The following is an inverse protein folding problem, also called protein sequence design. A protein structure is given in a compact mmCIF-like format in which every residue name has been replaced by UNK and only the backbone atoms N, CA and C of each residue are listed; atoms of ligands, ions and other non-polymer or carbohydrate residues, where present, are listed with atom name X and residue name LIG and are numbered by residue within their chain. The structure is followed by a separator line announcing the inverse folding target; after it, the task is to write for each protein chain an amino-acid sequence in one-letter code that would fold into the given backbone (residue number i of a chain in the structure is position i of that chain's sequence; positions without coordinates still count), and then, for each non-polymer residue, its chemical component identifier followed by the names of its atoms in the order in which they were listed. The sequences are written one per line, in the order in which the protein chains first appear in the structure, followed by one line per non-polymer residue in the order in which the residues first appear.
data_IF_959540283887
#
_entry.id   IF_959540283887
#
_cell.length_a   1.000
_cell.length_b   1.000
_cell.length_c   1.000
_cell.angle_alpha   90.00
_cell.angle_beta   90.00
_cell.angle_gamma   90.00
#
_symmetry.space_group_name_H-M   'P 1'
#
loop_
_entity.id
_entity.type
_entity.pdbx_description
1 polymer ?
#
# COMPACT_ATOMS: atom_id res chain seq x y z
N UNK A 1 -3.42 14.80 -12.16
CA UNK A 1 -3.91 13.60 -10.99
C UNK A 1 -3.36 12.23 -10.93
N UNK A 2 -2.90 11.84 -9.57
CA UNK A 2 -2.23 10.47 -9.70
C UNK A 2 -3.38 9.47 -9.64
N UNK A 3 -2.85 8.05 -10.49
CA UNK A 3 -3.94 7.06 -10.63
C UNK A 3 -3.93 6.38 -9.34
N UNK A 4 -2.48 5.91 -8.56
CA UNK A 4 -2.27 5.18 -7.89
C UNK A 4 -2.33 6.29 -6.22
N UNK A 5 -3.80 5.86 -5.21
CA UNK A 5 -3.38 6.63 -3.99
C UNK A 5 -3.05 5.28 -3.18
N UNK A 6 -2.27 5.36 -1.95
CA UNK A 6 -2.27 4.91 -0.88
C UNK A 6 -3.28 4.82 0.10
N UNK A 7 -3.87 4.15 0.58
CA UNK A 7 -5.22 4.28 1.92
C UNK A 7 -4.33 3.48 2.71
N UNK A 8 -5.11 3.82 4.30
CA UNK A 8 -4.50 3.28 5.57
C UNK A 8 -6.14 2.38 5.97
N UNK A 9 -5.89 1.62 6.42
CA UNK A 9 -6.86 0.73 7.70
C UNK A 9 -6.67 0.26 8.84
N UNK A 10 -7.15 0.58 9.70
CA UNK A 10 -6.47 -0.21 10.83
C UNK A 10 -7.61 -1.31 11.24
N UNK A 11 -7.17 -2.51 12.11
CA UNK A 11 -7.85 -3.35 12.64
C UNK A 11 -7.56 -3.43 14.18
N UNK A 12 -8.02 -3.51 14.84
CA UNK A 12 -7.66 -3.27 16.43
C UNK A 12 -6.33 -2.45 16.59
N UNK A 13 -4.87 -3.09 16.60
CA UNK A 13 -3.82 -2.50 16.56
C UNK A 13 -2.94 -2.55 15.58
N UNK A 14 -3.60 -3.06 15.03
CA UNK A 14 -3.04 -3.31 13.27
C UNK A 14 -3.21 -2.42 12.10
N UNK A 15 -1.83 -1.53 11.71
CA UNK A 15 -2.36 -0.72 10.29
C UNK A 15 -1.95 -1.50 9.34
N UNK A 16 -3.01 -1.17 8.50
CA UNK A 16 -2.40 -1.91 6.98
C UNK A 16 -2.70 -0.73 5.88
N UNK A 17 -1.51 -0.64 4.78
CA UNK A 17 -1.10 0.27 3.93
C UNK A 17 -2.13 -0.36 2.62
N UNK A 18 -2.50 -0.15 1.64
CA UNK A 18 -2.76 -0.39 0.69
C UNK A 18 -2.76 0.78 -0.75
N UNK A 19 -2.64 -0.27 -1.95
CA UNK A 19 -2.58 1.15 -3.01
C UNK A 19 -3.91 0.48 -3.65
N UNK A 20 -4.53 1.92 -4.15
CA UNK A 20 -6.10 1.71 -4.82
C UNK A 20 -5.87 2.18 -6.60
N UNK A 21 -6.04 1.70 -7.17
CA UNK A 21 -5.89 2.08 -8.46
C UNK A 21 -7.50 3.17 -8.86
N UNK A 22 -7.46 4.30 -8.87
CA UNK A 22 -8.06 4.97 -8.60
C UNK A 22 -9.14 5.14 -10.20
N UNK A 23 -8.95 4.73 -11.00
CA UNK A 23 -9.42 4.62 -12.56
C UNK A 23 -10.38 3.41 -12.20
N UNK A 24 -9.95 2.24 -11.73
CA UNK A 24 -10.62 1.00 -11.65
C UNK A 24 -12.06 0.78 -9.90
N UNK A 25 -10.77 1.67 -9.36
CA UNK A 25 -11.39 1.56 -7.65
C UNK A 25 -11.04 0.34 -7.01
N UNK A 26 -10.01 -0.34 -7.87
CA UNK A 26 -9.88 -1.71 -6.72
C UNK A 26 -8.45 -1.65 -6.44
N UNK A 27 -8.14 -2.76 -5.29
CA UNK A 27 -6.50 -2.80 -5.16
C UNK A 27 -6.19 -3.22 -5.82
N UNK A 28 -4.57 -3.01 -5.91
CA UNK A 28 -3.60 -3.54 -7.12
C UNK A 28 -2.82 -4.66 -6.52
N UNK A 29 -2.97 -5.87 -7.19
CA UNK A 29 -2.48 -7.39 -6.32
C UNK A 29 -1.03 -7.22 -5.69
N UNK A 30 -0.26 -6.71 -6.79
CA UNK A 30 0.86 -7.01 -6.52
C UNK A 30 1.82 -6.65 -5.27
N UNK A 31 1.84 -5.20 -5.50
CA UNK A 31 1.98 -4.72 -4.48
C UNK A 31 1.79 -4.64 -3.07
N UNK A 32 0.40 -4.77 -2.83
CA UNK A 32 -0.28 -5.15 -1.66
C UNK A 32 0.04 -6.45 -0.96
N UNK A 33 0.40 -7.10 -2.39
CA UNK A 33 0.91 -8.89 -2.03
C UNK A 33 1.93 -8.15 -0.77
N UNK A 34 2.93 -7.55 -1.33
CA UNK A 34 4.42 -7.48 -0.80
C UNK A 34 4.14 -6.70 0.65
N UNK A 35 3.26 -5.81 0.39
CA UNK A 35 3.02 -4.61 1.46
C UNK A 35 2.35 -5.38 2.93
N UNK A 36 1.79 -6.46 2.58
CA UNK A 36 0.57 -7.90 3.71
C UNK A 36 2.01 -8.85 4.17
N UNK A 37 3.13 -9.17 3.49
CA UNK A 37 4.50 -9.34 4.13
C UNK A 37 4.88 -8.92 4.92
N UNK A 38 5.02 -7.72 4.60
CA UNK A 38 5.79 -6.66 5.39
C UNK A 38 5.04 -6.56 6.76
N UNK A 39 3.88 -6.52 6.74
CA UNK A 39 2.78 -6.71 7.67
C UNK A 39 3.17 -7.85 8.86
N UNK A 40 3.01 -8.84 7.91
CA UNK A 40 3.38 -10.10 8.27
C UNK A 40 4.65 -10.36 9.28
N UNK A 41 5.81 -9.84 8.61
CA UNK A 41 7.53 -9.77 9.37
C UNK A 41 7.06 -8.84 10.32
N UNK A 42 6.40 -8.07 10.97
CA UNK A 42 6.33 -7.11 12.25
C UNK A 42 7.36 -5.93 11.47
N UNK A 43 7.44 -5.60 10.41
CA UNK A 43 7.44 -4.02 9.95
C UNK A 43 7.08 -3.07 10.31
N UNK A 44 7.91 -1.76 10.84
CA UNK A 44 7.43 -1.21 11.57
C UNK A 44 6.25 -0.14 10.98
N UNK A 45 5.14 0.52 11.22
CA UNK A 45 3.75 1.06 10.13
C UNK A 45 4.71 2.11 9.53
N UNK A 46 5.54 2.59 9.73
CA UNK A 46 6.11 3.92 9.87
C UNK A 46 6.93 3.35 8.04
N UNK A 47 7.62 2.55 8.47
CA UNK A 47 8.44 1.93 6.86
C UNK A 47 7.59 1.00 6.43
N UNK A 48 6.57 0.57 6.30
CA UNK A 48 5.00 -0.12 5.77
C UNK A 48 4.45 1.35 4.84
N UNK A 49 4.17 2.09 5.05
CA UNK A 49 3.51 3.24 4.58
C UNK A 49 4.34 4.08 3.77
N UNK A 50 6.00 3.97 4.33
CA UNK A 50 7.22 4.77 3.33
C UNK A 50 6.94 3.85 2.12
N UNK A 51 6.81 2.19 2.40
CA UNK A 51 7.43 1.68 1.46
C UNK A 51 5.75 2.01 0.15
N UNK A 52 4.83 1.71 0.81
CA UNK A 52 3.35 1.97 -0.17
C UNK A 52 3.73 3.24 -0.68
N UNK A 53 4.26 4.56 -0.37
CA UNK A 53 4.30 5.43 -0.88
C UNK A 53 5.23 4.95 -2.45
N UNK A 54 6.26 4.75 -2.03
CA UNK A 54 7.55 4.21 -2.83
C UNK A 54 6.67 3.27 -3.79
N UNK A 55 5.77 2.26 -3.55
CA UNK A 55 5.08 1.27 -4.44
C UNK A 55 4.52 2.43 -5.17
N UNK A 56 3.52 2.81 -4.75
CA UNK A 56 2.03 3.71 -5.49
C UNK A 56 2.98 4.77 -6.34
N UNK A 57 4.39 5.00 -6.27
CA UNK A 57 4.64 6.18 -7.03
C UNK A 57 5.54 5.34 -8.50
N UNK A 58 6.14 4.20 -7.77
CA UNK A 58 6.83 3.32 -9.35
C UNK A 58 5.16 3.00 -9.79
N UNK A 59 4.57 2.45 -9.58
CA UNK A 59 3.39 1.81 -9.96
C UNK A 59 3.21 2.86 -11.15
N UNK A 60 3.10 4.26 -10.94
CA UNK A 60 2.38 5.15 -11.78
C UNK A 60 3.16 5.70 -13.13
N UNK A 61 4.31 5.04 -13.05
CA UNK A 61 5.32 5.26 -14.12
C UNK A 61 5.63 4.15 -14.71
N UNK A 62 5.13 2.66 -14.58
CA UNK A 62 4.90 1.37 -15.32
C UNK A 62 4.01 1.60 -16.56
#
# INVERSE_FOLDING_TARGET
MKRYKVEMQREGSVKYFFIRDMETLEIVLLPNKYLMHQVRANRSPNTIRRNAFALAYYWEYL
#
